data_IF_173155058747
#
_entry.id   IF_173155058747
#
_cell.length_a   1.000
_cell.length_b   1.000
_cell.length_c   1.000
_cell.angle_alpha   90.00
_cell.angle_beta   90.00
_cell.angle_gamma   90.00
#
_symmetry.space_group_name_H-M   'P 1'
#
loop_
_entity.id
_entity.type
_entity.pdbx_description
1 polymer ?
#
# COMPACT_ATOMS: atom_id res chain seq x y z
N UNK A 1 -35.12 -12.64 4.07
CA UNK A 1 -34.53 -13.10 3.05
C UNK A 1 -33.09 -13.19 3.45
N UNK A 2 -32.15 -13.96 2.85
CA UNK A 2 -31.10 -14.16 2.70
C UNK A 2 -29.93 -12.97 2.31
N UNK A 3 -30.58 -12.64 1.34
CA UNK A 3 -29.80 -11.36 0.54
C UNK A 3 -29.28 -10.37 1.07
N UNK A 4 -29.71 -9.78 2.02
CA UNK A 4 -29.44 -8.15 2.24
C UNK A 4 -28.57 -8.87 3.31
N UNK A 5 -28.77 -9.61 4.18
CA UNK A 5 -28.07 -10.08 5.54
C UNK A 5 -26.87 -10.36 4.89
N UNK A 6 -26.98 -11.14 4.17
CA UNK A 6 -25.70 -11.42 3.81
C UNK A 6 -24.42 -10.87 3.19
N UNK A 7 -25.12 -9.97 2.44
CA UNK A 7 -24.49 -8.78 2.16
C UNK A 7 -23.89 -7.98 3.06
N UNK A 8 -24.73 -7.45 3.70
CA UNK A 8 -23.99 -6.81 5.01
C UNK A 8 -23.20 -7.10 5.72
N UNK A 9 -23.38 -8.54 6.48
CA UNK A 9 -22.53 -9.04 6.40
C UNK A 9 -20.84 -9.54 6.24
N UNK A 10 -21.26 -9.46 4.79
CA UNK A 10 -19.58 -9.76 3.97
C UNK A 10 -19.19 -8.37 4.02
N UNK A 11 -19.44 -7.59 3.99
CA UNK A 11 -19.21 -5.86 3.78
C UNK A 11 -18.77 -5.93 5.35
N UNK A 12 -19.13 -6.54 5.72
CA UNK A 12 -18.06 -5.15 7.12
C UNK A 12 -17.50 -6.39 7.92
N UNK A 13 -17.71 -7.80 7.32
CA UNK A 13 -15.72 -8.96 7.28
C UNK A 13 -15.31 -8.42 6.73
N UNK A 14 -15.33 -7.79 5.20
CA UNK A 14 -14.41 -6.83 4.33
C UNK A 14 -13.59 -5.78 4.82
N UNK A 15 -14.51 -5.17 4.94
CA UNK A 15 -13.97 -3.88 6.05
C UNK A 15 -13.29 -4.11 7.46
N UNK A 16 -13.84 -5.27 8.19
CA UNK A 16 -12.61 -5.35 9.36
C UNK A 16 -11.15 -6.24 8.64
N UNK A 17 -11.38 -6.83 7.96
CA UNK A 17 -10.35 -7.53 7.59
C UNK A 17 -9.35 -6.53 6.77
N UNK A 18 -9.86 -5.42 6.11
CA UNK A 18 -9.20 -4.73 5.34
C UNK A 18 -8.91 -3.64 6.65
N UNK A 19 -8.85 -3.51 7.56
CA UNK A 19 -8.80 -2.22 8.52
C UNK A 19 -7.26 -3.18 9.44
N UNK A 20 -7.23 -4.34 9.28
CA UNK A 20 -6.23 -5.39 9.72
C UNK A 20 -5.22 -5.37 9.30
N UNK A 21 -4.85 -5.05 7.73
CA UNK A 21 -4.24 -5.69 7.20
C UNK A 21 -3.33 -4.49 7.24
N UNK A 22 -1.99 -4.76 6.85
CA UNK A 22 -0.75 -3.66 7.23
C UNK A 22 -0.56 -2.72 6.13
N UNK A 23 0.13 -1.37 6.32
CA UNK A 23 -0.11 -0.45 4.88
C UNK A 23 1.74 -0.37 5.03
N UNK A 24 1.92 -0.54 3.56
CA UNK A 24 3.61 -0.17 3.67
C UNK A 24 3.39 0.86 2.17
N UNK A 25 4.67 1.51 2.55
CA UNK A 25 4.36 3.02 1.89
C UNK A 25 6.17 3.46 1.37
N UNK A 26 6.09 3.51 -0.08
CA UNK A 26 7.20 4.02 -0.49
C UNK A 26 7.21 4.94 -1.02
N UNK A 27 8.00 6.16 -0.62
CA UNK A 27 8.01 7.41 -1.32
C UNK A 27 9.05 7.46 -2.34
N UNK A 28 9.44 8.52 -3.18
CA UNK A 28 10.54 8.42 -4.46
C UNK A 28 10.31 10.12 -4.84
N UNK A 29 11.51 10.13 -5.82
CA UNK A 29 11.42 11.36 -6.56
C UNK A 29 11.44 11.25 -7.61
N UNK A 30 10.08 11.80 -8.33
CA UNK A 30 9.81 11.40 -9.78
C UNK A 30 8.94 10.03 -10.12
N UNK A 31 8.38 9.87 -11.18
CA UNK A 31 7.48 8.40 -11.45
C UNK A 31 8.06 7.27 -11.89
N UNK A 32 9.04 7.57 -12.16
CA UNK A 32 9.90 6.17 -13.03
C UNK A 32 9.68 5.23 -11.63
N UNK A 33 10.91 5.84 -11.11
CA UNK A 33 11.10 5.12 -9.47
C UNK A 33 9.98 5.06 -8.69
N UNK A 34 8.67 5.55 -9.02
CA UNK A 34 7.45 5.21 -8.13
C UNK A 34 6.69 3.76 -8.98
N UNK A 35 6.93 3.45 -10.58
CA UNK A 35 6.58 2.70 -10.85
C UNK A 35 7.32 1.42 -10.98
N UNK A 36 8.75 1.63 -10.92
CA UNK A 36 9.69 0.43 -10.30
C UNK A 36 9.52 0.17 -9.40
N UNK A 37 9.43 0.79 -8.32
CA UNK A 37 8.97 0.66 -6.23
C UNK A 37 7.64 -0.21 -6.79
N UNK A 38 6.67 0.25 -7.56
CA UNK A 38 5.40 -0.56 -7.52
C UNK A 38 5.40 -1.74 -8.26
N UNK A 39 6.11 -1.83 -9.04
CA UNK A 39 6.53 -3.20 -9.61
C UNK A 39 7.05 -4.29 -8.98
N UNK A 40 8.61 -3.71 -8.45
CA UNK A 40 9.09 -4.56 -7.43
C UNK A 40 8.44 -4.73 -6.60
N UNK A 41 7.54 -4.58 -5.56
CA UNK A 41 6.80 -4.32 -4.47
C UNK A 41 5.59 -5.69 -4.77
N UNK A 42 5.18 -5.56 -6.08
CA UNK A 42 3.50 -6.31 -6.24
C UNK A 42 4.54 -7.64 -6.91
N UNK A 43 5.82 -7.75 -7.35
CA UNK A 43 6.73 -8.93 -7.73
C UNK A 43 6.50 -9.56 -6.43
N UNK A 44 7.18 -8.83 -5.67
CA UNK A 44 8.07 -9.49 -4.05
C UNK A 44 7.30 -10.37 -3.29
N UNK A 45 5.99 -9.64 -3.14
CA UNK A 45 5.35 -10.53 -2.00
C UNK A 45 3.69 -10.21 -2.96
N UNK A 46 2.88 -10.75 -1.89
CA UNK A 46 1.44 -10.76 -1.93
C UNK A 46 0.75 -9.64 -1.64
N UNK A 47 1.02 -8.65 -2.12
CA UNK A 47 0.51 -7.67 -1.58
C UNK A 47 -0.48 -6.69 -2.80
N UNK A 48 -1.85 -5.96 -2.45
CA UNK A 48 -2.14 -5.22 -3.24
C UNK A 48 -1.73 -3.87 -2.69
N UNK A 49 -1.63 -3.10 -4.47
CA UNK A 49 -1.76 -1.55 -4.83
C UNK A 49 -2.34 -1.14 -4.41
N UNK A 50 -2.26 -0.22 -3.55
CA UNK A 50 -3.90 0.29 -3.19
C UNK A 50 -3.54 1.90 -3.81
N UNK A 51 -2.51 2.39 -4.37
CA UNK A 51 -2.88 3.68 -5.14
C UNK A 51 -1.21 4.50 -4.89
N UNK A 52 -1.11 5.42 -5.86
CA UNK A 52 0.20 6.22 -5.70
C UNK A 52 -0.20 7.60 -5.73
N UNK A 53 0.18 8.81 -4.76
CA UNK A 53 0.17 10.16 -4.26
C UNK A 53 0.89 10.99 -5.02
N UNK A 54 0.54 11.82 -5.82
CA UNK A 54 1.75 12.72 -6.39
C UNK A 54 2.00 13.95 -5.08
N UNK A 55 2.33 14.31 -4.40
CA UNK A 55 2.51 15.60 -3.58
C UNK A 55 3.28 16.78 -3.96
N UNK A 56 3.67 16.69 -4.76
CA UNK A 56 4.59 18.17 -5.19
C UNK A 56 5.78 17.65 -5.19
N UNK A 57 6.43 18.83 -5.70
CA UNK A 57 8.02 18.69 -5.73
C UNK A 57 8.66 17.70 -6.44
N UNK A 58 7.84 16.91 -7.33
CA UNK A 58 8.23 15.60 -7.76
C UNK A 58 7.95 14.53 -6.94
N UNK A 59 7.55 14.60 -6.04
CA UNK A 59 7.58 13.27 -4.49
C UNK A 59 6.51 12.57 -5.33
N UNK A 60 6.45 11.24 -5.21
CA UNK A 60 5.14 10.12 -5.40
C UNK A 60 5.49 9.09 -4.30
N UNK A 61 4.32 8.69 -3.96
CA UNK A 61 3.89 7.83 -2.36
C UNK A 61 3.41 6.65 -3.24
N UNK A 62 4.31 5.39 -3.17
CA UNK A 62 3.55 4.26 -3.39
C UNK A 62 3.06 3.37 -1.94
N UNK A 63 1.62 3.06 -2.51
CA UNK A 63 1.22 2.36 -0.91
C UNK A 63 0.74 0.76 -1.48
N UNK A 64 0.78 0.16 -1.02
CA UNK A 64 1.02 -1.30 -0.57
C UNK A 64 0.21 -1.69 0.73
N UNK A 65 -0.88 -2.75 0.66
CA UNK A 65 -1.40 -3.37 1.73
C UNK A 65 -1.83 -4.98 1.70
N UNK A 66 -1.45 -5.50 3.03
CA UNK A 66 -1.69 -6.95 3.00
C UNK A 66 -1.05 -7.66 4.19
N UNK A 67 -0.14 -8.87 4.46
CA UNK A 67 -0.40 -9.41 5.31
C UNK A 67 0.80 -8.48 6.23
N UNK A 68 1.43 -8.44 7.50
CA UNK A 68 2.33 -7.67 7.73
C UNK A 68 3.50 -8.47 7.01
N UNK A 69 4.08 -9.83 6.96
CA UNK A 69 5.60 -9.72 6.08
C UNK A 69 5.23 -9.51 5.15
N UNK A 70 4.34 -10.05 4.67
CA UNK A 70 4.53 -9.81 3.06
C UNK A 70 4.47 -7.97 2.79
N UNK A 71 3.91 -7.33 3.58
CA UNK A 71 3.99 -6.17 3.09
C UNK A 71 5.77 -5.66 3.46
N UNK A 72 5.87 -6.12 4.72
CA UNK A 72 7.61 -5.96 4.78
C UNK A 72 8.36 -5.88 3.94
N UNK A 73 8.18 -7.20 3.11
CA UNK A 73 9.63 -7.76 2.07
C UNK A 73 8.72 -7.03 0.98
N UNK A 74 7.60 -6.53 0.58
CA UNK A 74 7.33 -5.62 -0.72
C UNK A 74 8.03 -4.67 -0.42
N UNK A 75 7.97 -3.31 0.53
CA UNK A 75 8.78 -2.09 1.03
C UNK A 75 10.29 -2.57 0.80
N UNK A 76 10.69 -3.17 1.31
CA UNK A 76 11.85 -3.94 1.04
C UNK A 76 12.70 -4.09 -0.39
N UNK A 77 11.91 -4.58 -1.07
CA UNK A 77 11.85 -4.81 -2.65
C UNK A 77 11.53 -3.56 -3.39
N UNK A 78 10.72 -2.60 -3.37
CA UNK A 78 10.69 -1.57 -3.68
C UNK A 78 11.62 -0.35 -3.36
N UNK A 79 11.77 -0.60 -1.85
CA UNK A 79 13.02 0.40 -1.54
C UNK A 79 14.32 0.10 -2.23
N UNK A 80 14.83 -1.15 -2.34
CA UNK A 80 16.03 -1.50 -2.99
C UNK A 80 15.89 -0.67 -4.99
N UNK A 81 14.71 -1.18 -5.57
CA UNK A 81 14.54 -0.46 -6.22
C UNK A 81 15.12 1.02 -6.69
N UNK A 82 14.20 1.41 -6.15
CA UNK A 82 14.39 2.98 -5.94
C UNK A 82 15.56 3.59 -5.78
N UNK A 83 16.51 2.93 -4.99
CA UNK A 83 17.49 3.43 -4.59
C UNK A 83 18.43 2.79 -5.92
N UNK A 84 18.15 1.79 -6.42
CA UNK A 84 18.82 2.06 -7.95
C UNK A 84 18.79 3.06 -8.49
N UNK A 85 18.10 2.97 -8.79
CA UNK A 85 17.77 4.42 -9.30
C UNK A 85 17.99 6.15 -8.98
N UNK A 86 18.82 5.88 -7.95
CA UNK A 86 19.36 6.92 -6.45
C UNK A 86 18.06 8.55 -5.75
N UNK A 87 16.70 7.54 -5.99
CA UNK A 87 15.53 8.48 -6.14
C UNK A 87 14.72 8.22 -4.74
N UNK A 88 14.72 7.24 -3.56
CA UNK A 88 14.84 6.90 -2.57
C UNK A 88 14.60 8.21 -2.13
N UNK A 89 13.33 8.24 -1.19
CA UNK A 89 12.65 9.50 -0.30
C UNK A 89 13.18 8.84 1.01
N UNK A 90 11.97 7.84 1.13
CA UNK A 90 11.39 7.35 2.57
C UNK A 90 10.75 5.99 2.33
N UNK A 91 10.85 5.11 3.43
CA UNK A 91 9.82 3.88 3.22
C UNK A 91 9.00 3.93 4.96
N UNK A 92 7.78 3.18 4.91
CA UNK A 92 7.16 3.26 5.95
C UNK A 92 6.20 2.03 6.12
N UNK A 93 6.30 1.47 7.01
CA UNK A 93 5.03 0.29 7.22
C UNK A 93 4.45 0.37 8.45
N UNK A 94 3.22 0.44 8.41
CA UNK A 94 1.94 0.68 9.50
C UNK A 94 1.63 -0.79 9.86
N UNK A 95 1.72 -1.71 10.68
CA UNK A 95 1.53 -3.02 11.22
C UNK A 95 -0.07 -3.36 11.20
N UNK A 96 -0.67 -1.99 11.90
CA UNK A 96 -1.88 -1.72 12.22
C UNK A 96 -2.17 -0.91 11.87
N UNK A 97 -2.85 -0.49 10.61
CA UNK A 97 -3.19 0.87 10.61
C UNK A 97 -4.65 1.18 11.54
N UNK A 98 -4.98 2.31 12.42
CA UNK A 98 -6.13 2.51 12.87
C UNK A 98 -6.96 2.35 11.75
N UNK A 99 -8.46 2.00 12.27
CA UNK A 99 -9.43 2.27 11.54
C UNK A 99 -9.69 3.85 10.61
N UNK A 100 -9.82 4.25 11.30
CA UNK A 100 -9.99 5.98 10.79
C UNK A 100 -8.95 6.59 10.02
N UNK A 101 -7.50 5.79 9.54
CA UNK A 101 -6.79 5.76 8.68
C UNK A 101 -7.35 5.35 8.02
N UNK A 102 -8.10 4.69 7.29
CA UNK A 102 -8.97 4.59 6.08
C UNK A 102 -9.63 5.36 5.80
N UNK A 103 -9.83 6.80 6.12
CA UNK A 103 -10.59 8.14 5.55
C UNK A 103 -9.83 8.67 4.75
N UNK A 104 -8.22 8.72 4.88
CA UNK A 104 -7.45 9.51 4.66
C UNK A 104 -6.62 8.93 3.29
N UNK A 105 -6.66 7.52 2.58
CA UNK A 105 -6.04 6.92 2.36
C UNK A 105 -6.32 6.79 0.30
N UNK A 106 -5.74 6.82 -0.37
CA UNK A 106 -6.15 6.89 -1.67
C UNK A 106 -7.04 6.09 -2.28
N UNK A 107 -8.27 6.42 -3.04
CA UNK A 107 -8.87 5.60 -3.62
C UNK A 107 -8.87 5.18 -5.16
N UNK A 108 -8.36 3.60 -5.17
CA UNK A 108 -8.44 3.51 -6.40
C UNK A 108 -9.55 3.26 -7.28
#
# INVERSE_FOLDING_TARGET
SRGLGDVYKRQIQEEAEMAQEALGMVETRGLTAAIEAADAMTKAAEVALVGTEKIGFGLVTVMVRGDVGAVKAAVESGSAAASRLGELVATHVIPRPHTDVEKILPSI
#
